data_IF_592765945580
#
_entry.id   IF_592765945580
#
_cell.length_a   1.000
_cell.length_b   1.000
_cell.length_c   1.000
_cell.angle_alpha   90.00
_cell.angle_beta   90.00
_cell.angle_gamma   90.00
#
_symmetry.space_group_name_H-M   'P 1'
#
loop_
_entity.id
_entity.type
_entity.pdbx_description
1 polymer ?
#
# COMPACT_ATOMS: atom_id res chain seq x y z
N UNK A 1 -10.89 -25.86 -10.65
CA UNK A 1 -11.43 -24.56 -11.55
C UNK A 1 -9.74 -24.20 -12.42
N UNK A 2 -10.64 -24.48 -13.67
CA UNK A 2 -9.53 -23.98 -14.48
C UNK A 2 -8.97 -22.33 -14.62
N UNK A 3 -7.66 -21.93 -14.30
CA UNK A 3 -7.01 -20.82 -14.65
C UNK A 3 -7.18 -20.41 -15.96
N UNK A 4 -8.06 -19.73 -16.59
CA UNK A 4 -7.90 -19.20 -18.21
C UNK A 4 -6.97 -18.38 -18.00
N UNK A 5 -5.88 -18.54 -18.82
CA UNK A 5 -4.51 -17.69 -19.60
C UNK A 5 -5.29 -16.08 -19.80
N UNK A 6 -5.02 -15.11 -19.12
CA UNK A 6 -5.26 -14.22 -19.88
C UNK A 6 -4.78 -13.74 -20.82
N UNK A 7 -5.34 -13.58 -22.17
CA UNK A 7 -4.45 -12.88 -23.42
C UNK A 7 -3.34 -12.47 -23.18
N UNK A 8 -1.96 -12.00 -23.64
CA UNK A 8 -0.94 -11.34 -23.35
C UNK A 8 -1.15 -10.27 -24.26
N UNK A 9 -0.93 -9.04 -23.57
CA UNK A 9 -1.26 -7.82 -24.00
C UNK A 9 -0.43 -7.27 -25.32
N UNK A 10 -0.68 -6.92 -26.47
CA UNK A 10 0.31 -6.50 -27.36
C UNK A 10 1.27 -5.88 -27.25
N UNK A 11 2.41 -6.24 -28.16
CA UNK A 11 3.96 -5.59 -27.72
C UNK A 11 3.78 -3.66 -27.65
N UNK A 12 3.16 -2.77 -28.21
CA UNK A 12 2.90 -1.85 -28.36
C UNK A 12 2.30 -1.27 -27.24
N UNK A 13 1.72 -2.06 -26.40
CA UNK A 13 1.05 -2.04 -24.87
C UNK A 13 2.10 -2.38 -23.92
N UNK A 14 2.57 -2.82 -23.80
CA UNK A 14 3.99 -3.27 -23.07
C UNK A 14 5.13 -2.31 -22.84
N UNK A 15 5.29 -2.02 -24.80
CA UNK A 15 6.40 -0.73 -24.68
C UNK A 15 5.67 0.08 -24.04
N UNK A 16 4.58 1.13 -24.40
CA UNK A 16 4.02 2.31 -23.95
C UNK A 16 3.99 2.13 -22.47
N UNK A 17 3.65 1.02 -21.50
CA UNK A 17 3.81 0.66 -20.21
C UNK A 17 4.85 0.80 -19.76
N UNK A 18 5.92 0.69 -20.20
CA UNK A 18 7.46 0.58 -19.79
C UNK A 18 7.43 1.88 -19.87
N UNK A 19 7.54 2.44 -21.06
CA UNK A 19 8.34 4.16 -21.07
C UNK A 19 6.93 4.76 -19.96
N UNK A 20 5.96 4.37 -20.24
CA UNK A 20 5.31 5.56 -19.03
C UNK A 20 5.53 5.10 -17.61
N UNK A 21 5.98 4.07 -17.21
CA UNK A 21 6.29 3.12 -15.89
C UNK A 21 7.80 4.33 -15.46
N UNK A 22 8.98 3.75 -16.15
CA UNK A 22 10.43 4.36 -16.40
C UNK A 22 10.23 5.86 -16.29
N UNK A 23 9.49 7.06 -16.84
CA UNK A 23 9.15 8.38 -16.62
C UNK A 23 8.48 8.47 -14.78
N UNK A 24 7.84 8.15 -14.75
CA UNK A 24 7.13 7.66 -13.64
C UNK A 24 8.22 7.83 -12.47
N UNK A 25 9.51 6.59 -12.42
CA UNK A 25 10.49 6.52 -11.68
C UNK A 25 11.43 7.51 -11.37
N UNK A 26 11.56 8.14 -13.13
CA UNK A 26 12.84 9.39 -13.26
C UNK A 26 11.95 10.72 -12.39
N UNK A 27 10.68 10.84 -12.72
CA UNK A 27 9.81 12.24 -11.94
C UNK A 27 10.24 11.82 -10.43
N UNK A 28 9.74 10.26 -10.23
CA UNK A 28 10.07 10.37 -8.59
C UNK A 28 10.74 10.70 -8.24
N UNK A 29 11.82 9.91 -8.56
CA UNK A 29 13.18 10.06 -8.46
C UNK A 29 13.73 11.29 -7.72
N UNK A 30 13.36 12.45 -9.20
CA UNK A 30 13.63 13.94 -9.00
C UNK A 30 12.50 14.35 -7.83
N UNK A 31 11.74 14.10 -7.93
CA UNK A 31 10.61 14.57 -6.53
C UNK A 31 11.29 14.03 -5.16
N UNK A 32 11.89 13.32 -5.29
CA UNK A 32 12.11 12.36 -3.86
C UNK A 32 13.03 13.68 -2.57
N UNK A 33 13.72 14.18 -2.55
CA UNK A 33 14.44 15.34 -2.19
C UNK A 33 12.96 16.13 -1.42
N UNK A 34 12.43 16.28 -2.33
CA UNK A 34 11.23 17.39 -1.87
C UNK A 34 9.98 17.46 -1.18
N UNK A 35 10.11 15.82 -1.57
CA UNK A 35 9.46 14.83 -0.40
C UNK A 35 9.80 14.76 1.10
N UNK A 36 11.12 14.34 1.27
CA UNK A 36 11.70 13.90 2.23
C UNK A 36 11.97 15.81 3.05
N UNK A 37 12.69 16.62 1.87
CA UNK A 37 12.75 18.31 2.50
C UNK A 37 11.24 18.91 3.36
N UNK A 38 10.19 18.59 2.76
CA UNK A 38 8.71 18.51 3.20
C UNK A 38 8.49 17.86 4.25
N UNK A 39 9.09 16.30 4.23
CA UNK A 39 8.50 15.77 5.60
C UNK A 39 9.30 16.28 6.61
N UNK A 40 10.63 16.93 6.58
CA UNK A 40 11.77 17.29 7.40
C UNK A 40 10.89 18.76 7.52
N UNK A 41 10.38 19.43 7.59
CA UNK A 41 9.46 20.88 7.29
C UNK A 41 8.36 20.66 8.45
N UNK A 42 7.57 19.43 7.66
CA UNK A 42 6.33 18.94 8.36
C UNK A 42 7.21 18.89 10.02
N UNK A 43 7.46 17.88 9.87
CA UNK A 43 8.16 17.36 11.33
C UNK A 43 8.61 18.74 12.21
N UNK A 44 8.91 19.48 11.77
CA UNK A 44 8.88 20.58 12.80
C UNK A 44 8.05 21.50 13.43
N UNK A 45 6.75 21.00 12.99
CA UNK A 45 5.83 21.70 13.51
C UNK A 45 4.71 20.30 13.85
N UNK A 46 5.51 19.26 13.66
CA UNK A 46 4.08 17.77 14.17
C UNK A 46 5.82 16.51 14.06
N UNK A 47 6.33 16.24 15.18
CA UNK A 47 7.18 15.55 15.12
C UNK A 47 7.18 14.23 15.01
N UNK A 48 5.48 13.61 14.93
CA UNK A 48 5.06 12.53 14.48
C UNK A 48 5.54 11.97 13.23
N UNK A 49 5.76 13.38 12.44
CA UNK A 49 6.41 13.10 11.39
C UNK A 49 7.74 12.36 11.04
N UNK A 50 8.38 12.44 11.75
CA UNK A 50 9.80 11.85 12.19
C UNK A 50 10.05 10.42 12.80
N UNK A 51 8.82 9.55 13.12
CA UNK A 51 8.80 8.74 13.80
C UNK A 51 8.81 7.79 12.79
N UNK A 52 9.08 6.38 12.77
CA UNK A 52 9.06 5.37 12.31
C UNK A 52 9.36 5.50 10.43
N UNK A 53 10.56 6.70 10.36
CA UNK A 53 10.90 7.11 8.85
C UNK A 53 11.33 5.44 8.06
N UNK A 54 12.16 4.31 8.98
CA UNK A 54 12.69 3.42 8.14
C UNK A 54 11.76 2.96 7.56
N UNK A 55 10.11 2.74 7.83
CA UNK A 55 9.18 2.06 7.29
C UNK A 55 9.17 2.43 5.82
N UNK A 56 8.82 3.67 5.96
CA UNK A 56 8.69 4.59 4.46
C UNK A 56 9.77 4.52 3.52
N UNK A 57 11.22 3.69 3.85
CA UNK A 57 12.17 3.30 3.10
C UNK A 57 12.12 1.70 3.20
N UNK A 58 10.70 1.14 3.34
CA UNK A 58 10.30 -0.34 3.35
C UNK A 58 11.00 -1.21 4.42
N UNK A 59 11.31 -0.59 5.42
CA UNK A 59 12.07 -1.44 6.33
C UNK A 59 10.43 -1.61 7.65
N UNK A 60 9.93 -3.05 7.83
CA UNK A 60 8.90 -3.19 8.90
C UNK A 60 9.73 -3.28 10.00
N UNK A 61 8.88 -2.85 11.40
CA UNK A 61 9.88 -3.09 12.83
C UNK A 61 9.02 -4.09 13.10
N UNK A 62 8.11 -4.86 12.89
CA UNK A 62 7.77 -6.17 12.97
C UNK A 62 7.70 -6.97 11.65
N UNK A 63 8.05 -8.24 11.14
CA UNK A 63 8.16 -9.40 10.27
C UNK A 63 6.94 -9.85 10.24
N UNK A 64 5.38 -10.08 9.70
CA UNK A 64 4.82 -11.07 9.88
C UNK A 64 4.49 -12.20 8.67
N UNK A 65 3.75 -13.07 9.27
CA UNK A 65 4.31 -14.55 8.56
C UNK A 65 3.96 -14.51 7.31
N UNK A 66 4.71 -15.00 6.60
CA UNK A 66 4.40 -15.18 5.08
C UNK A 66 3.10 -15.22 4.42
N UNK A 67 2.35 -14.87 3.55
CA UNK A 67 1.13 -15.49 2.95
C UNK A 67 -0.14 -14.85 3.33
N UNK A 68 0.11 -14.13 4.31
CA UNK A 68 -1.00 -12.73 4.87
C UNK A 68 -1.85 -12.11 3.75
N UNK A 69 -2.49 -11.16 3.96
CA UNK A 69 -3.19 -9.62 3.63
C UNK A 69 -2.54 -8.98 3.74
N UNK A 70 -1.95 -7.32 2.76
CA UNK A 70 -1.53 -6.32 2.97
C UNK A 70 -2.76 -5.30 2.64
N UNK A 71 -3.20 -4.82 3.72
CA UNK A 71 -4.00 -3.77 3.58
C UNK A 71 -3.39 -2.47 3.41
N UNK A 72 -3.91 -1.36 2.39
CA UNK A 72 -3.23 -0.16 2.12
C UNK A 72 -4.89 1.16 2.32
N UNK A 73 -4.60 1.85 3.26
CA UNK A 73 -5.35 2.77 3.76
C UNK A 73 -4.69 4.07 4.05
N UNK A 74 -4.32 5.11 3.45
CA UNK A 74 -3.72 6.46 3.28
C UNK A 74 -4.29 7.49 4.63
N UNK A 75 -5.77 7.74 4.42
CA UNK A 75 -5.97 8.75 5.41
C UNK A 75 -6.88 8.19 6.68
N UNK A 76 -7.55 9.24 7.46
CA UNK A 76 -8.15 8.39 8.75
C UNK A 76 -9.58 8.16 8.34
N UNK A 77 -10.21 9.03 6.97
CA UNK A 77 -11.22 8.17 6.18
C UNK A 77 -11.01 7.07 5.86
N UNK A 78 -10.19 6.94 5.30
CA UNK A 78 -10.07 5.07 4.72
C UNK A 78 -9.79 4.31 5.74
N UNK A 79 -8.80 4.73 7.16
CA UNK A 79 -8.79 3.59 7.95
C UNK A 79 -10.36 3.55 8.45
N UNK A 80 -11.31 4.59 9.18
CA UNK A 80 -12.43 4.63 9.40
C UNK A 80 -13.39 2.99 8.28
N UNK A 81 -13.52 3.37 6.80
CA UNK A 81 -13.83 2.47 6.20
C UNK A 81 -12.93 1.25 5.96
N UNK A 82 -11.68 1.14 6.51
CA UNK A 82 -11.18 -0.60 6.17
C UNK A 82 -11.56 -1.12 7.84
N UNK A 83 -11.70 -0.78 8.87
CA UNK A 83 -11.51 -1.31 9.79
C UNK A 83 -13.01 -2.20 9.65
N UNK A 84 -13.90 -2.10 9.43
CA UNK A 84 -14.94 -3.24 9.09
C UNK A 84 -14.25 -4.24 8.57
N UNK A 85 -13.81 -4.25 7.45
CA UNK A 85 -13.37 -5.05 6.11
C UNK A 85 -11.53 -6.06 6.93
N UNK A 86 -11.23 -5.19 7.88
CA UNK A 86 -10.13 -5.75 8.49
C UNK A 86 -10.69 -6.59 9.50
N UNK A 87 -11.66 -6.63 10.39
CA UNK A 87 -12.43 -7.54 11.16
C UNK A 87 -13.12 -8.32 10.56
N UNK A 88 -14.03 -8.18 9.34
CA UNK A 88 -14.76 -9.08 8.74
C UNK A 88 -13.46 -10.29 7.97
N UNK A 89 -12.08 -10.13 7.47
CA UNK A 89 -11.23 -11.05 7.17
C UNK A 89 -10.62 -11.43 8.86
N UNK A 90 -10.32 -10.78 9.44
CA UNK A 90 -9.95 -11.25 11.12
C UNK A 90 -10.82 -12.78 11.27
N UNK A 91 -12.23 -12.33 11.03
CA UNK A 91 -13.12 -13.43 11.55
C UNK A 91 -13.01 -14.57 10.50
N UNK A 92 -12.78 -14.18 9.24
CA UNK A 92 -12.65 -15.05 8.26
C UNK A 92 -11.78 -16.21 8.00
N UNK A 93 -10.52 -15.63 8.75
CA UNK A 93 -9.32 -15.90 8.12
C UNK A 93 -8.41 -15.54 9.74
N UNK A 94 -8.66 -16.62 10.65
CA UNK A 94 -8.23 -15.78 12.03
C UNK A 94 -6.73 -16.53 12.61
N UNK A 95 -6.11 -17.01 11.11
CA UNK A 95 -4.86 -17.58 11.37
C UNK A 95 -3.98 -16.26 10.61
N UNK A 96 -4.53 -15.65 9.16
CA UNK A 96 -3.90 -14.89 7.94
C UNK A 96 -3.28 -13.94 8.72
N UNK A 97 -2.43 -13.78 8.41
CA UNK A 97 -1.53 -12.24 9.48
C UNK A 97 -2.16 -11.14 8.64
N UNK A 98 -2.25 -10.03 8.79
CA UNK A 98 -2.91 -8.85 8.13
C UNK A 98 -2.39 -7.81 8.67
N UNK A 99 -1.40 -7.14 7.43
CA UNK A 99 -0.38 -6.03 7.69
C UNK A 99 -1.35 -5.12 7.19
N UNK A 100 -1.19 -3.87 7.86
CA UNK A 100 -2.21 -2.37 7.40
C UNK A 100 -0.75 -1.54 7.25
N UNK A 101 -1.11 -0.65 6.39
CA UNK A 101 -0.43 0.33 5.93
C UNK A 101 -1.22 2.02 5.88
N UNK A 102 -0.56 2.46 6.68
CA UNK A 102 -1.26 3.84 6.36
C UNK A 102 0.02 5.29 6.00
N UNK A 103 -0.35 6.23 5.64
CA UNK A 103 0.25 7.43 5.18
C UNK A 103 0.77 8.63 5.80
N UNK A 104 -0.47 8.54 7.28
CA UNK A 104 -0.17 9.83 7.73
C UNK A 104 -0.37 9.68 9.03
N UNK A 105 0.34 9.95 9.73
CA UNK A 105 0.61 9.83 11.55
C UNK A 105 -0.80 10.52 11.80
N UNK A 106 -1.72 10.87 11.31
CA UNK A 106 -3.22 10.83 12.00
C UNK A 106 -3.56 9.45 11.54
N UNK A 107 -3.85 8.65 10.53
CA UNK A 107 -4.39 7.66 9.77
C UNK A 107 -3.74 6.56 10.82
N UNK A 108 -2.41 6.75 10.71
CA UNK A 108 -1.56 5.73 12.12
C UNK A 108 -2.70 5.82 13.15
N UNK A 109 -2.49 7.16 13.91
CA UNK A 109 -2.75 7.11 15.00
C UNK A 109 -4.46 6.42 15.46
N UNK A 110 -5.17 6.82 14.11
CA UNK A 110 -6.24 6.12 14.47
C UNK A 110 -6.75 5.19 13.97
N UNK A 111 -6.26 4.35 13.20
CA UNK A 111 -6.09 2.68 12.93
C UNK A 111 -5.27 2.35 14.51
N UNK A 112 -4.32 2.50 15.05
CA UNK A 112 -3.95 1.94 16.89
C UNK A 112 -5.23 2.19 17.54
N UNK A 113 -5.97 3.71 17.67
CA UNK A 113 -7.07 3.81 18.22
C UNK A 113 -8.01 2.79 18.02
N UNK A 114 -8.48 2.18 16.98
CA UNK A 114 -9.36 1.34 16.49
C UNK A 114 -9.61 -0.36 16.51
N UNK A 115 -7.81 -0.39 16.30
CA UNK A 115 -7.62 -1.81 16.60
C UNK A 115 -6.81 -2.40 17.58
N UNK A 116 -6.74 -1.13 18.68
CA UNK A 116 -5.79 -1.56 20.17
C UNK A 116 -5.65 -3.13 20.63
N UNK A 117 -6.86 -3.48 20.51
CA UNK A 117 -6.95 -4.94 21.40
C UNK A 117 -6.62 -5.73 20.21
N UNK A 118 -6.38 -5.86 18.89
CA UNK A 118 -6.17 -6.56 18.07
C UNK A 118 -4.69 -6.32 17.00
N UNK A 119 -4.41 -5.23 17.23
CA UNK A 119 -2.86 -4.91 16.76
C UNK A 119 -1.76 -5.99 17.65
N UNK A 120 -1.07 -6.51 16.96
CA UNK A 120 0.07 -7.46 17.48
C UNK A 120 -0.42 -8.86 17.50
N UNK A 121 -1.73 -8.88 17.56
CA UNK A 121 -2.61 -10.33 17.12
C UNK A 121 -2.43 -10.80 15.91
N UNK A 122 -1.49 -10.88 15.31
CA UNK A 122 -1.38 -11.26 13.58
C UNK A 122 -2.49 -9.88 12.74
N UNK A 123 -2.46 -9.00 13.62
CA UNK A 123 -2.82 -7.29 13.01
C UNK A 123 -1.21 -6.93 13.07
N UNK A 124 -0.53 -6.16 12.36
CA UNK A 124 0.79 -5.89 12.14
C UNK A 124 0.14 -4.33 11.14
N UNK A 125 0.25 -3.06 11.73
CA UNK A 125 0.88 -1.93 11.21
C UNK A 125 2.17 -1.41 11.00
N UNK A 126 2.31 -0.92 9.61
CA UNK A 126 3.18 0.01 9.14
C UNK A 126 2.72 1.13 8.61
N UNK A 127 3.54 2.49 8.57
CA UNK A 127 4.08 3.04 7.33
C UNK A 127 3.98 2.12 5.57
N UNK A 128 3.11 3.01 5.20
CA UNK A 128 3.49 2.18 3.45
C UNK A 128 4.53 3.41 3.03
N UNK A 129 5.64 2.23 2.28
CA UNK A 129 6.88 2.77 1.41
C UNK A 129 6.58 3.87 0.89
N UNK A 130 7.45 4.43 0.64
CA UNK A 130 7.23 5.70 -0.93
C UNK A 130 7.38 4.88 -2.13
N UNK A 131 6.75 5.30 -2.82
CA UNK A 131 6.60 4.19 -3.90
C UNK A 131 7.84 4.20 -5.30
N UNK A 132 8.28 3.39 -4.36
CA UNK A 132 9.91 3.82 -5.40
C UNK A 132 10.29 2.21 -5.37
N UNK A 133 10.94 1.75 -6.30
CA UNK A 133 11.17 0.14 -6.60
C UNK A 133 12.12 -0.42 -5.63
N UNK A 134 12.82 0.02 -4.41
CA UNK A 134 14.17 -0.45 -3.84
C UNK A 134 13.30 -0.38 -2.57
N UNK A 135 12.11 0.55 -2.26
CA UNK A 135 11.57 0.84 -0.57
C UNK A 135 10.27 -0.50 -0.46
N UNK A 136 9.73 -0.14 -2.17
CA UNK A 136 8.39 -1.44 -2.33
C UNK A 136 9.45 -2.58 -2.57
N UNK A 137 10.41 -3.28 -3.04
CA UNK A 137 10.81 -4.06 -3.42
C UNK A 137 11.11 -4.93 -1.61
N UNK A 138 11.56 -3.84 -0.76
CA UNK A 138 12.30 -4.77 0.40
C UNK A 138 10.87 -4.65 1.70
N UNK A 139 10.00 -3.78 0.99
CA UNK A 139 8.54 -4.20 1.87
C UNK A 139 8.17 -5.58 1.37
N UNK A 140 8.24 -5.50 0.45
CA UNK A 140 7.07 -6.90 -0.67
C UNK A 140 8.12 -8.24 0.12
N UNK A 141 9.46 -7.77 0.08
CA UNK A 141 10.09 -9.24 1.15
C UNK A 141 10.13 -9.64 2.44
N UNK A 142 9.95 -8.48 3.14
CA UNK A 142 9.60 -8.41 4.18
C UNK A 142 7.75 -9.07 4.89
N UNK A 143 7.34 -8.72 4.15
CA UNK A 143 5.81 -8.83 4.11
C UNK A 143 5.14 -10.01 3.80
N UNK A 144 5.94 -10.27 2.73
CA UNK A 144 5.60 -11.52 1.35
C UNK A 144 3.73 -12.07 1.34
N UNK A 145 2.88 -10.82 0.96
CA UNK A 145 1.79 -10.54 1.13
C UNK A 145 1.23 -11.74 0.06
N UNK A 146 0.30 -12.46 0.65
CA UNK A 146 -0.44 -13.64 -0.80
C UNK A 146 -1.51 -12.36 -1.67
N UNK A 147 -1.91 -11.31 -0.89
CA UNK A 147 -2.95 -10.52 -1.48
C UNK A 147 -2.83 -9.01 -0.96
N UNK A 148 -2.59 -7.93 -2.32
CA UNK A 148 -2.83 -6.81 -1.47
C UNK A 148 -4.16 -5.77 -2.18
N UNK A 149 -5.24 -5.75 -0.91
CA UNK A 149 -5.88 -4.84 -0.73
C UNK A 149 -5.43 -3.12 -0.65
N UNK A 150 -6.44 -2.41 -1.92
CA UNK A 150 -6.03 -1.12 -1.65
C UNK A 150 -7.57 -0.37 -1.15
N UNK A 151 -7.71 0.72 0.11
CA UNK A 151 -8.59 1.51 -0.53
C UNK A 151 -8.79 2.17 -1.18
N UNK A 152 -10.29 2.68 -1.71
CA UNK A 152 -10.38 3.88 -2.65
C UNK A 152 -9.63 3.78 -4.04
N UNK A 153 -8.96 4.75 -4.36
CA UNK A 153 -8.08 4.76 -5.85
C UNK A 153 -6.60 5.12 -5.82
N UNK A 154 -6.17 4.89 -4.51
CA UNK A 154 -4.54 4.88 -4.12
C UNK A 154 -3.52 4.00 -4.46
N UNK A 155 -3.95 3.89 -6.43
CA UNK A 155 -3.18 2.76 -7.53
C UNK A 155 -1.39 3.67 -7.39
N UNK A 156 -0.49 2.84 -6.46
CA UNK A 156 0.54 3.36 -6.90
C UNK A 156 1.13 2.87 -7.82
N UNK A 157 1.84 3.17 -8.75
CA UNK A 157 2.46 2.97 -10.29
C UNK A 157 3.81 1.52 -9.60
N UNK A 158 4.40 1.65 -8.69
CA UNK A 158 5.38 0.95 -8.26
C UNK A 158 4.72 -0.31 -7.79
N UNK A 159 4.28 -0.07 -6.69
CA UNK A 159 3.77 -0.89 -5.81
C UNK A 159 3.04 -2.43 -6.69
N UNK A 160 1.77 -1.77 -7.48
CA UNK A 160 0.93 -2.36 -8.77
C UNK A 160 2.06 -3.08 -9.54
N UNK A 161 2.52 -2.59 -10.13
CA UNK A 161 3.86 -2.97 -11.01
C UNK A 161 4.41 -4.48 -9.85
N UNK A 162 5.26 -3.93 -9.10
CA UNK A 162 5.66 -5.28 -8.69
C UNK A 162 5.02 -6.30 -7.66
N UNK A 163 4.27 -5.88 -7.14
CA UNK A 163 2.71 -6.78 -6.83
C UNK A 163 2.38 -7.76 -8.02
N UNK A 164 2.35 -7.20 -8.98
CA UNK A 164 2.11 -8.29 -10.72
C UNK A 164 3.14 -8.95 -10.32
N UNK A 165 4.29 -8.44 -10.30
CA UNK A 165 6.03 -9.30 -11.02
C UNK A 165 5.72 -10.06 -9.82
N UNK A 166 5.72 -9.76 -8.30
CA UNK A 166 5.66 -11.26 -7.75
C UNK A 166 4.50 -12.21 -7.50
N UNK A 167 3.33 -12.18 -8.72
CA UNK A 167 2.12 -12.94 -8.56
C UNK A 167 1.17 -12.77 -7.44
N UNK A 168 1.35 -11.13 -6.53
CA UNK A 168 0.05 -10.81 -5.44
C UNK A 168 -0.78 -9.91 -6.33
N UNK A 169 -1.99 -10.66 -6.05
CA UNK A 169 -3.34 -9.93 -6.59
C UNK A 169 -3.09 -8.85 -5.66
N UNK A 170 -3.91 -7.72 -6.71
CA UNK A 170 -4.21 -6.44 -6.62
C UNK A 170 -5.96 -6.22 -6.41
N UNK A 171 -6.41 -6.08 -5.58
CA UNK A 171 -7.96 -5.34 -5.27
C UNK A 171 -8.19 -4.11 -4.81
N UNK A 172 -8.83 -3.25 -5.48
CA UNK A 172 -9.80 -1.78 -5.20
C UNK A 172 -10.76 -2.30 -4.48
N UNK A 173 -10.30 -1.81 -2.70
CA UNK A 173 -11.92 -2.04 -2.27
C UNK A 173 -12.36 -0.35 -1.76
N UNK A 174 -13.74 -0.63 -1.66
CA UNK A 174 -14.45 0.79 -1.52
C UNK A 174 -14.19 2.41 -2.73
N UNK A 175 -13.81 1.33 -3.83
CA UNK A 175 -13.59 2.77 -5.09
C UNK A 175 -14.53 3.25 -5.31
N UNK A 176 -14.59 4.47 -5.20
CA UNK A 176 -15.39 6.09 -5.59
C UNK A 176 -14.99 6.65 -7.13
N UNK A 177 -15.82 6.19 -8.13
CA UNK A 177 -15.67 6.66 -9.01
C UNK A 177 -16.96 7.39 -9.48
N UNK A 178 -16.50 8.77 -9.61
CA UNK A 178 -17.46 9.81 -10.08
C UNK A 178 -18.18 9.21 -11.48
N UNK A 179 -19.55 9.40 -11.97
CA UNK A 179 -20.16 9.72 -13.04
C UNK A 179 -19.03 10.51 -14.74
N UNK A 180 -18.47 11.56 -14.11
CA UNK A 180 -18.07 11.91 -15.12
C UNK A 180 -16.05 11.33 -15.46
N UNK A 181 -15.65 10.64 -14.20
CA UNK A 181 -14.45 10.01 -14.60
C UNK A 181 -15.18 8.37 -15.03
N UNK A 182 -16.28 8.00 -14.67
CA UNK A 182 -16.18 6.64 -15.76
C UNK A 182 -16.65 6.80 -17.22
N UNK A 183 -17.17 8.34 -17.37
CA UNK A 183 -17.15 8.56 -19.01
C UNK A 183 -15.86 8.46 -19.99
N UNK A 184 -14.71 8.38 -18.80
CA UNK A 184 -13.23 8.87 -19.72
C UNK A 184 -12.55 7.77 -19.29
N UNK A 185 -13.00 6.53 -19.52
CA UNK A 185 -12.61 4.99 -19.61
C UNK A 185 -13.69 4.31 -20.11
#
# INVERSE_FOLDING_TARGET
>A
MSVTSQPSLPLAVKAKSFVAYSLYIVLFSCLLPLFFGRLLYRSIKAPAYRLRMHERLGLVATKPAAGGIWLHAVSVGEVIAAVPVIKALRLQYPLMPITVTTTTPTGSARLTEMLADELGNNIFHSYSPYDWPLFVSLFLRQVKPSIYIVMETELWPVTVYLCKRMGVPVIVANARMSAKSAKGY
#
